data_IF_551373750363
#
_entry.id   IF_551373750363
#
_cell.length_a   1.000
_cell.length_b   1.000
_cell.length_c   1.000
_cell.angle_alpha   90.00
_cell.angle_beta   90.00
_cell.angle_gamma   90.00
#
_symmetry.space_group_name_H-M   'P 1'
#
loop_
_entity.id
_entity.type
_entity.pdbx_description
1 polymer ?
#
# COMPACT_ATOMS: atom_id res chain seq x y z
N UNK A 1 7.47 20.48 -7.01
CA UNK A 1 7.28 19.04 -7.10
C UNK A 1 7.16 17.62 -6.47
N UNK A 2 7.31 17.70 -5.18
CA UNK A 2 7.27 16.49 -4.89
C UNK A 2 6.45 16.10 -3.16
N UNK A 3 5.91 16.97 -2.88
CA UNK A 3 5.49 16.63 -1.65
C UNK A 3 4.25 15.07 -1.69
N UNK A 4 3.54 15.35 -3.22
CA UNK A 4 2.85 13.84 -3.16
C UNK A 4 3.44 12.82 -3.67
N UNK A 5 4.52 12.15 -4.66
CA UNK A 5 5.14 11.42 -4.85
C UNK A 5 5.52 10.86 -3.56
N UNK A 6 6.27 11.65 -2.58
CA UNK A 6 7.11 11.57 -1.73
C UNK A 6 6.18 10.95 -0.55
N UNK A 7 4.79 11.45 -0.12
CA UNK A 7 3.64 11.17 0.16
C UNK A 7 3.31 9.36 0.23
N UNK A 8 2.85 9.29 -1.50
CA UNK A 8 2.76 8.13 -1.66
C UNK A 8 3.49 7.12 -1.58
N UNK A 9 4.89 6.94 -2.27
CA UNK A 9 5.89 6.56 -1.77
C UNK A 9 6.40 6.20 -0.57
N UNK A 10 5.91 7.07 0.61
CA UNK A 10 6.34 6.70 1.45
C UNK A 10 5.36 5.31 2.31
N UNK A 11 3.84 5.71 2.25
CA UNK A 11 2.71 5.11 2.11
C UNK A 11 3.48 3.73 1.55
N UNK A 12 3.92 3.63 0.60
CA UNK A 12 3.98 2.21 -0.51
C UNK A 12 4.83 1.55 0.08
N UNK A 13 6.24 2.31 0.34
CA UNK A 13 7.50 1.60 0.70
C UNK A 13 7.32 0.74 2.01
N UNK A 14 6.35 1.63 3.00
CA UNK A 14 5.72 1.15 4.21
C UNK A 14 5.13 -0.03 4.20
N UNK A 15 4.19 -0.04 3.16
CA UNK A 15 3.24 -1.21 3.20
C UNK A 15 3.95 -2.48 2.31
N UNK A 16 4.90 -2.46 1.54
CA UNK A 16 5.99 -2.73 0.82
C UNK A 16 6.83 -3.50 1.59
N UNK A 17 7.16 -3.02 2.76
CA UNK A 17 8.36 -3.44 3.44
C UNK A 17 7.54 -4.31 4.94
N UNK A 18 6.61 -3.56 5.39
CA UNK A 18 6.11 -4.10 6.74
C UNK A 18 4.93 -5.41 6.23
N UNK A 19 4.66 -5.00 5.28
CA UNK A 19 3.39 -6.67 4.92
C UNK A 19 4.41 -7.68 4.74
N UNK A 20 5.47 -8.11 4.13
CA UNK A 20 6.02 -9.29 4.53
C UNK A 20 6.64 -9.47 5.79
N UNK A 21 7.31 -8.84 6.48
CA UNK A 21 7.23 -8.39 8.12
C UNK A 21 6.47 -9.09 8.74
N UNK A 22 5.24 -8.62 8.91
CA UNK A 22 4.19 -8.43 9.83
C UNK A 22 3.95 -10.38 10.06
N UNK A 23 3.76 -10.55 8.12
CA UNK A 23 3.63 -12.24 7.87
C UNK A 23 4.78 -13.16 8.52
N UNK A 24 6.14 -12.88 8.09
CA UNK A 24 6.92 -13.57 9.08
C UNK A 24 6.40 -13.65 9.80
N UNK A 25 5.81 -12.52 10.85
CA UNK A 25 6.18 -12.71 12.36
C UNK A 25 5.04 -13.81 12.99
N UNK A 26 3.86 -13.39 12.22
CA UNK A 26 2.79 -14.47 12.14
C UNK A 26 3.06 -15.27 11.94
N UNK A 27 3.80 -15.96 10.50
CA UNK A 27 4.43 -17.84 9.95
C UNK A 27 5.24 -17.98 10.68
N UNK A 28 6.05 -17.10 11.97
CA UNK A 28 7.06 -17.82 12.36
C UNK A 28 7.02 -19.48 12.77
N UNK A 29 5.88 -19.88 13.16
CA UNK A 29 5.78 -21.23 13.63
C UNK A 29 6.20 -22.23 12.38
N UNK A 30 5.79 -21.67 11.20
CA UNK A 30 5.71 -22.77 9.86
C UNK A 30 6.75 -22.66 9.17
N UNK A 31 8.38 -22.45 9.63
CA UNK A 31 9.15 -22.06 9.05
C UNK A 31 10.61 -22.95 9.30
N UNK A 32 10.77 -23.53 7.88
CA UNK A 32 12.01 -24.90 8.31
C UNK A 32 13.17 -23.92 8.97
N UNK A 33 13.39 -22.60 9.32
CA UNK A 33 14.57 -21.94 9.85
C UNK A 33 14.96 -20.86 8.70
N UNK A 34 16.18 -20.61 9.11
CA UNK A 34 16.08 -18.60 8.85
C UNK A 34 16.42 -18.65 7.34
N UNK A 35 17.12 -19.49 6.60
CA UNK A 35 17.03 -19.24 5.26
C UNK A 35 15.65 -19.61 4.71
N UNK A 36 14.49 -20.02 5.26
CA UNK A 36 13.34 -20.30 4.67
C UNK A 36 12.47 -19.05 5.02
N UNK A 37 12.83 -18.33 5.86
CA UNK A 37 12.36 -17.44 6.13
C UNK A 37 12.53 -16.25 4.96
N UNK A 38 14.06 -15.66 4.63
CA UNK A 38 14.77 -14.58 4.01
C UNK A 38 14.25 -15.30 2.77
N UNK A 39 14.38 -16.40 2.75
CA UNK A 39 13.52 -16.74 0.65
C UNK A 39 11.69 -16.00 0.68
N UNK A 40 11.39 -16.24 2.09
CA UNK A 40 9.60 -16.19 1.82
C UNK A 40 9.71 -14.40 1.75
N UNK A 41 10.43 -13.69 2.75
CA UNK A 41 10.23 -12.06 2.69
C UNK A 41 10.97 -11.63 1.28
N UNK A 42 11.78 -12.09 1.26
CA UNK A 42 12.28 -11.59 -0.16
C UNK A 42 11.62 -12.09 -1.43
N UNK A 43 10.79 -12.82 -1.74
CA UNK A 43 9.14 -13.81 -2.60
C UNK A 43 8.55 -12.16 -2.44
N UNK A 44 7.88 -12.43 -1.12
CA UNK A 44 7.28 -11.32 -0.56
C UNK A 44 7.19 -10.43 -1.51
N UNK A 45 8.12 -9.25 -1.11
CA UNK A 45 8.85 -8.11 -1.69
C UNK A 45 9.10 -7.87 -3.50
N UNK A 46 9.03 -9.10 -4.01
CA UNK A 46 9.32 -8.92 -5.02
C UNK A 46 7.94 -9.30 -5.62
N UNK A 47 6.99 -9.88 -5.48
CA UNK A 47 5.62 -10.17 -6.05
C UNK A 47 5.25 -9.06 -5.27
N UNK A 48 5.56 -8.63 -4.22
CA UNK A 48 4.77 -7.23 -3.98
C UNK A 48 4.89 -5.85 -4.62
N UNK A 49 6.09 -5.90 -5.09
CA UNK A 49 6.79 -4.76 -5.70
C UNK A 49 6.16 -4.87 -7.75
N UNK A 50 6.36 -5.82 -8.02
CA UNK A 50 5.67 -6.07 -9.10
C UNK A 50 4.09 -5.91 -9.21
N UNK A 51 3.42 -6.29 -8.47
CA UNK A 51 2.14 -6.37 -8.32
C UNK A 51 1.62 -5.19 -8.03
N UNK A 52 2.09 -4.14 -7.21
CA UNK A 52 2.10 -2.79 -6.48
C UNK A 52 2.23 -2.00 -7.47
N UNK A 53 3.06 -1.67 -8.14
CA UNK A 53 3.31 -0.52 -9.07
C UNK A 53 2.40 -0.21 -10.29
N UNK A 54 1.30 -0.76 -10.56
CA UNK A 54 0.02 -0.09 -11.15
C UNK A 54 -0.61 0.48 -10.07
N UNK A 55 -1.14 0.06 -9.30
CA UNK A 55 -1.57 0.32 -8.22
C UNK A 55 -0.76 1.46 -7.47
N UNK A 56 0.46 2.02 -7.31
CA UNK A 56 0.94 3.13 -6.99
C UNK A 56 0.83 4.20 -8.00
N UNK A 57 0.94 3.95 -9.33
CA UNK A 57 0.80 4.63 -10.88
C UNK A 57 -0.77 5.43 -10.19
N UNK A 58 -1.81 4.24 -9.81
CA UNK A 58 -2.54 4.93 -10.38
C UNK A 58 -3.41 5.54 -9.32
N UNK A 59 -2.98 5.27 -7.74
CA UNK A 59 -3.07 6.45 -6.63
C UNK A 59 -2.59 7.96 -7.22
N UNK A 60 -1.14 7.29 -7.22
CA UNK A 60 -0.68 9.28 -8.19
C UNK A 60 -1.32 10.09 -9.09
N UNK A 61 -1.66 9.22 -10.04
CA UNK A 61 -2.85 9.63 -10.71
C UNK A 61 -4.22 10.34 -10.27
N UNK A 62 -5.06 9.32 -8.97
CA UNK A 62 -5.95 9.80 -8.49
C UNK A 62 -5.92 11.04 -7.31
N UNK A 63 -4.84 10.78 -6.80
CA UNK A 63 -4.23 11.80 -5.80
C UNK A 63 -4.39 13.20 -6.24
N UNK A 64 -3.83 13.09 -7.72
CA UNK A 64 -3.67 14.27 -8.90
C UNK A 64 -5.23 15.07 -9.44
N UNK A 65 -5.47 14.30 -9.17
CA UNK A 65 -7.40 14.29 -9.46
C UNK A 65 -8.02 14.83 -8.44
N UNK A 66 -7.86 14.16 -7.09
CA UNK A 66 -8.64 14.54 -6.28
C UNK A 66 -7.92 16.09 -5.83
N UNK A 67 -6.93 16.34 -5.56
CA UNK A 67 -6.36 18.15 -5.41
C UNK A 67 -7.15 18.34 -6.25
N UNK A 68 -7.38 18.23 -7.58
CA UNK A 68 -8.07 19.38 -8.64
C UNK A 68 -9.43 20.17 -7.99
N UNK A 69 -10.43 19.71 -6.63
CA UNK A 69 -11.17 19.70 -6.22
C UNK A 69 -11.09 20.11 -4.85
N UNK A 70 -10.49 21.68 -5.19
CA UNK A 70 -10.33 22.69 -4.09
C UNK A 70 -10.87 22.31 -2.44
N UNK A 71 -12.55 22.14 -2.92
CA UNK A 71 -12.96 22.47 -1.74
C UNK A 71 -13.43 21.14 -0.73
N UNK A 72 -12.70 20.33 -1.27
CA UNK A 72 -12.59 19.10 0.02
C UNK A 72 -12.03 19.39 1.37
N UNK A 73 -12.54 19.11 2.26
CA UNK A 73 -12.15 19.27 4.09
C UNK A 73 -11.05 17.70 3.76
N UNK A 74 -10.28 17.97 4.30
CA UNK A 74 -8.72 17.01 4.61
C UNK A 74 -9.39 15.32 4.78
N UNK A 75 -9.99 15.40 5.98
CA UNK A 75 -11.21 14.52 6.07
C UNK A 75 -11.52 13.70 4.92
N UNK A 76 -12.33 14.38 4.21
CA UNK A 76 -13.29 13.64 3.18
C UNK A 76 -12.24 13.16 2.10
N UNK A 77 -10.63 13.95 1.94
CA UNK A 77 -10.22 13.40 0.58
C UNK A 77 -9.40 12.48 1.24
N UNK A 78 -8.98 12.32 2.63
CA UNK A 78 -8.89 10.88 3.40
C UNK A 78 -9.75 9.64 3.51
N UNK A 79 -10.98 9.90 3.61
CA UNK A 79 -11.75 8.40 3.45
C UNK A 79 -12.05 8.59 1.88
N UNK A 80 -11.74 9.26 0.60
CA UNK A 80 -12.35 8.65 -0.65
C UNK A 80 -10.72 7.80 -0.90
N UNK A 81 -9.56 8.27 -0.55
CA UNK A 81 -8.14 8.06 -0.62
C UNK A 81 -7.88 6.54 0.14
N UNK A 82 -8.81 6.62 1.43
CA UNK A 82 -8.72 5.11 2.19
C UNK A 82 -9.66 4.23 0.72
N UNK A 83 -10.88 4.54 0.47
CA UNK A 83 -11.73 3.80 -0.02
C UNK A 83 -10.92 3.20 -1.48
N UNK A 84 -10.69 4.09 -2.27
CA UNK A 84 -9.60 4.05 -3.58
C UNK A 84 -8.73 3.38 -3.95
N UNK A 85 -8.00 3.58 -2.41
CA UNK A 85 -6.52 2.60 -2.01
C UNK A 85 -6.91 1.42 -1.55
N UNK A 86 -7.96 1.05 -0.83
CA UNK A 86 -8.08 -0.21 -0.34
C UNK A 86 -8.46 -0.85 -1.38
N UNK A 87 -9.01 -0.71 -2.67
CA UNK A 87 -9.76 -1.14 -4.08
C UNK A 87 -8.63 -1.35 -4.73
N UNK A 88 -7.52 -0.41 -5.40
CA UNK A 88 -6.12 -0.71 -5.78
C UNK A 88 -5.34 -1.28 -4.88
N UNK A 89 -4.96 -1.93 -4.09
CA UNK A 89 -4.61 -2.67 -3.49
C UNK A 89 -5.06 -3.93 -3.39
N UNK A 90 -6.31 -3.94 -3.01
CA UNK A 90 -6.61 -5.93 -3.10
C UNK A 90 -6.67 -6.15 -4.73
N UNK A 91 -7.43 -5.55 -5.37
CA UNK A 91 -7.55 -6.03 -6.84
C UNK A 91 -6.38 -6.90 -7.99
N UNK A 92 -5.50 -6.52 -7.93
CA UNK A 92 -4.27 -7.20 -8.27
C UNK A 92 -3.96 -8.95 -7.00
N UNK A 93 -4.16 -8.63 -5.79
CA UNK A 93 -3.74 -10.11 -4.96
C UNK A 93 -4.90 -10.15 -5.28
N UNK A 94 -6.31 -10.35 -5.45
CA UNK A 94 -7.34 -11.30 -5.80
C UNK A 94 -7.77 -11.82 -6.78
N UNK A 95 -6.85 -10.72 -7.94
CA UNK A 95 -6.44 -11.47 -9.87
C UNK A 95 -5.03 -12.53 -9.14
N UNK A 96 -4.65 -12.23 -8.64
CA UNK A 96 -3.24 -13.25 -8.21
C UNK A 96 -3.94 -14.69 -7.70
N UNK A 97 -4.61 -14.44 -6.82
CA UNK A 97 -5.57 -15.60 -6.07
C UNK A 97 -6.02 -16.75 -6.87
N UNK A 98 -7.04 -16.09 -7.86
CA UNK A 98 -7.84 -16.54 -8.82
C UNK A 98 -6.64 -17.25 -9.89
N UNK A 99 -5.47 -16.81 -10.38
CA UNK A 99 -4.49 -17.55 -11.25
C UNK A 99 -4.14 -18.54 -10.65
N UNK A 100 -3.46 -18.58 -9.37
CA UNK A 100 -3.26 -19.35 -8.67
C UNK A 100 -3.48 -20.51 -7.80
N UNK A 101 -4.74 -20.41 -7.87
CA UNK A 101 -5.68 -21.42 -7.48
C UNK A 101 -5.73 -20.59 -5.71
N UNK A 102 -6.99 -20.74 -5.26
CA UNK A 102 -6.91 -20.15 -3.80
C UNK A 102 -5.95 -20.15 -2.72
N UNK A 103 -4.91 -19.36 -2.51
CA UNK A 103 -3.81 -19.47 -1.37
C UNK A 103 -4.04 -18.76 -0.54
N UNK A 104 -4.08 -19.25 0.52
CA UNK A 104 -4.77 -18.72 1.83
C UNK A 104 -3.27 -17.40 2.15
N UNK A 105 -2.24 -17.25 1.65
CA UNK A 105 -0.92 -16.63 1.95
C UNK A 105 -1.12 -15.51 0.95
N UNK A 106 -1.62 -15.36 -0.34
CA UNK A 106 -2.17 -14.42 -1.21
C UNK A 106 -2.89 -13.33 -0.85
N UNK A 107 -3.90 -14.13 -0.29
CA UNK A 107 -5.10 -13.58 0.60
C UNK A 107 -4.93 -12.47 1.96
N UNK A 108 -4.03 -13.30 2.39
CA UNK A 108 -3.19 -12.68 3.75
C UNK A 108 -2.16 -11.91 3.40
N UNK A 109 -1.58 -11.85 2.57
CA UNK A 109 -0.88 -10.60 1.86
C UNK A 109 -1.28 -9.51 1.21
N UNK A 110 -2.67 -9.54 0.85
CA UNK A 110 -3.46 -8.40 0.01
C UNK A 110 -3.76 -7.99 1.34
N UNK A 111 -4.77 -8.49 2.34
CA UNK A 111 -4.86 -8.19 3.44
C UNK A 111 -4.17 -7.34 4.39
N UNK A 112 -3.10 -8.32 4.41
CA UNK A 112 -1.98 -7.08 5.34
C UNK A 112 -1.59 -5.38 5.08
N UNK A 113 -1.17 -6.23 3.38
CA UNK A 113 -0.81 -4.81 2.73
C UNK A 113 -2.19 -3.88 2.09
N UNK A 114 -3.06 -4.15 2.12
CA UNK A 114 -4.44 -3.06 2.47
C UNK A 114 -4.16 -2.47 4.13
N UNK A 115 -4.18 -3.08 4.87
CA UNK A 115 -4.20 -3.07 6.36
C UNK A 115 -3.12 -1.76 6.21
N UNK A 116 -1.92 -1.94 6.19
CA UNK A 116 -0.88 -0.89 6.47
C UNK A 116 -1.13 0.22 5.40
N UNK A 117 -1.42 0.00 3.98
CA UNK A 117 -1.70 1.13 3.22
C UNK A 117 -2.55 1.63 3.63
N UNK A 118 -3.94 1.37 4.37
CA UNK A 118 -4.85 1.82 4.76
C UNK A 118 -4.02 2.87 5.87
N UNK A 119 -3.32 2.51 7.28
CA UNK A 119 -2.74 3.20 7.93
C UNK A 119 -2.13 4.14 7.93
N UNK A 120 -1.46 3.99 6.63
CA UNK A 120 -0.46 4.64 6.05
C UNK A 120 -0.72 6.37 5.76
N UNK A 121 -2.35 6.13 4.91
CA UNK A 121 -2.64 7.17 4.75
C UNK A 121 -3.25 8.30 6.13
N UNK A 122 -3.42 7.33 7.23
CA UNK A 122 -3.90 8.28 8.32
C UNK A 122 -2.76 9.17 9.02
N UNK A 123 -1.35 7.77 9.06
CA UNK A 123 -0.60 8.22 10.10
C UNK A 123 0.52 9.36 8.97
N UNK A 124 0.67 9.03 8.02
CA UNK A 124 1.43 10.29 6.96
C UNK A 124 0.60 11.59 7.14
N UNK A 125 1.69 12.83 7.26
CA UNK A 125 1.03 13.83 6.55
C UNK A 125 0.37 13.80 5.28
N UNK A 126 -0.97 14.57 5.21
CA UNK A 126 -1.60 14.45 3.91
C UNK A 126 -1.49 15.63 3.30
N UNK A 127 -0.31 15.91 1.83
CA UNK A 127 -0.59 16.68 1.30
C UNK A 127 -1.48 17.62 0.87
N UNK A 128 -1.31 19.03 1.31
CA UNK A 128 -2.40 20.22 0.99
C UNK A 128 -1.89 20.86 0.39
N UNK A 129 -2.31 21.20 -0.54
CA UNK A 129 -2.14 22.44 -1.53
C UNK A 129 -2.35 23.28 -1.30
N UNK A 130 -2.66 23.87 0.18
CA UNK A 130 -3.45 25.46 0.79
C UNK A 130 -2.48 25.43 1.70
N UNK A 131 -0.82 25.26 1.67
CA UNK A 131 -0.49 26.08 2.58
C UNK A 131 1.10 26.25 2.00
N UNK A 132 1.34 26.86 1.41
CA UNK A 132 2.35 28.28 1.52
C UNK A 132 1.96 29.95 1.91
N UNK A 133 2.03 29.64 2.77
CA UNK A 133 2.30 30.69 3.13
C UNK A 133 3.85 31.58 3.23
N UNK A 134 4.36 32.21 2.14
CA UNK A 134 5.62 32.61 1.63
C UNK A 134 6.05 32.99 3.19
N UNK A 135 7.22 32.21 4.00
CA UNK A 135 7.82 32.82 4.44
C UNK A 135 9.87 32.33 3.84
#
# INVERSE_FOLDING_TARGET
MNNRTEYVLKIWLTALFLSPLIISIVAWHHLDGVLSLFLMVFFMVVLGMVFSIPSVVLLLIIMAIIQQFTNWSVIGSRLVWTLVAAGLCILPFMYLDHLIGSDMEVRSMGACYTAITIAGIWIYKFPRTDIEPGI
#
